data_IF_573089675645
#
_entry.id   IF_573089675645
#
_cell.length_a   1.000
_cell.length_b   1.000
_cell.length_c   1.000
_cell.angle_alpha   90.00
_cell.angle_beta   90.00
_cell.angle_gamma   90.00
#
_symmetry.space_group_name_H-M   'P 1'
#
loop_
_entity.id
_entity.type
_entity.pdbx_description
1 polymer ?
#
# COMPACT_ATOMS: atom_id res chain seq x y z
N UNK A 1 5.25 -8.52 13.29
CA UNK A 1 4.19 -7.62 12.51
C UNK A 1 4.43 -6.24 13.32
N UNK A 2 4.12 -5.63 12.18
CA UNK A 2 4.57 -4.16 12.16
C UNK A 2 3.05 -3.43 11.89
N UNK A 3 2.65 -2.84 12.17
CA UNK A 3 0.90 -2.23 11.80
C UNK A 3 0.78 -0.70 12.49
N UNK A 4 0.10 -0.18 12.13
CA UNK A 4 -0.62 1.57 12.35
C UNK A 4 -1.84 0.94 14.03
N UNK A 5 -1.26 2.41 14.39
CA UNK A 5 -2.32 2.30 15.30
C UNK A 5 -2.48 3.90 15.54
N UNK A 6 -3.98 4.39 15.56
CA UNK A 6 -4.68 5.52 15.75
C UNK A 6 -5.09 5.29 16.93
N UNK A 7 -4.82 6.70 17.86
CA UNK A 7 -5.78 7.29 18.67
C UNK A 7 -5.49 6.36 20.41
N UNK A 8 -7.09 6.12 20.85
CA UNK A 8 -7.11 5.63 22.61
C UNK A 8 -6.51 4.01 22.24
N UNK A 9 -6.50 3.40 23.79
CA UNK A 9 -6.51 1.99 24.43
C UNK A 9 -7.58 1.45 23.57
N UNK A 10 -7.61 0.30 23.36
CA UNK A 10 -8.71 -0.48 22.82
C UNK A 10 -9.75 -0.42 23.88
N UNK A 11 -11.08 -0.06 24.17
CA UNK A 11 -11.50 -0.62 25.76
C UNK A 11 -12.07 -2.17 26.14
N UNK A 12 -11.61 -2.15 27.51
CA UNK A 12 -11.76 -3.64 27.59
C UNK A 12 -10.43 -4.91 26.92
N UNK A 13 -9.84 -4.44 25.87
CA UNK A 13 -8.85 -5.26 25.85
C UNK A 13 -7.49 -4.62 25.87
N UNK A 14 -6.52 -3.46 26.40
CA UNK A 14 -5.84 -2.95 26.95
C UNK A 14 -5.98 -2.60 28.23
N UNK A 15 -5.45 -2.80 29.30
CA UNK A 15 -5.30 -2.39 30.60
C UNK A 15 -4.09 -1.37 30.84
N UNK A 16 -3.95 -0.10 30.19
CA UNK A 16 -2.91 0.40 31.13
C UNK A 16 -2.58 0.73 32.36
N UNK A 17 -2.13 0.41 32.95
CA UNK A 17 -1.47 0.93 34.30
C UNK A 17 -1.42 2.69 34.33
N UNK A 18 -0.66 2.68 35.68
CA UNK A 18 -0.66 4.32 35.84
C UNK A 18 0.65 5.03 35.24
N UNK A 19 1.29 3.84 35.21
CA UNK A 19 2.74 4.07 34.52
C UNK A 19 3.04 4.09 32.57
N UNK A 20 1.77 3.15 32.53
CA UNK A 20 1.75 2.97 31.05
C UNK A 20 0.99 4.11 30.44
N UNK A 21 -0.01 4.33 30.99
CA UNK A 21 -0.72 6.12 30.94
C UNK A 21 0.31 6.96 30.32
N UNK A 22 1.38 7.39 30.88
CA UNK A 22 2.35 8.31 30.97
C UNK A 22 2.70 8.59 29.59
N UNK A 23 3.19 7.10 29.20
CA UNK A 23 4.41 6.65 28.04
C UNK A 23 3.22 6.82 26.97
N UNK A 24 2.16 6.44 26.80
CA UNK A 24 0.48 6.11 25.76
C UNK A 24 0.87 7.09 24.42
N UNK A 25 1.01 6.80 23.24
CA UNK A 25 1.34 7.42 22.27
C UNK A 25 -0.29 7.72 21.96
N UNK A 26 -0.98 8.77 21.68
CA UNK A 26 -2.49 8.83 21.51
C UNK A 26 -2.53 9.48 20.05
N UNK A 27 -1.44 9.73 19.38
CA UNK A 27 -1.49 10.63 17.94
C UNK A 27 -1.42 8.52 17.51
N UNK A 28 -1.71 9.26 16.10
CA UNK A 28 -1.16 8.25 14.82
C UNK A 28 0.31 7.43 14.91
N UNK A 29 0.54 6.60 15.11
CA UNK A 29 2.04 5.68 15.09
C UNK A 29 2.26 4.55 14.14
N UNK A 30 3.18 3.93 14.19
CA UNK A 30 3.65 3.00 14.03
C UNK A 30 4.69 1.82 14.95
N UNK A 31 3.70 0.85 14.98
CA UNK A 31 4.30 -0.13 16.29
C UNK A 31 4.51 -1.40 15.64
N UNK A 32 5.29 -2.25 16.44
CA UNK A 32 6.01 -3.76 16.20
C UNK A 32 5.22 -4.47 17.49
N UNK A 33 5.42 -5.79 17.31
CA UNK A 33 5.19 -7.11 18.24
C UNK A 33 5.84 -8.27 17.24
N UNK A 34 6.51 -8.77 18.30
CA UNK A 34 6.63 -10.18 17.58
C UNK A 34 6.38 -11.42 18.60
N UNK A 35 5.96 -12.30 17.50
CA UNK A 35 5.41 -13.75 18.23
C UNK A 35 6.41 -14.54 17.37
N UNK A 36 6.58 -16.32 18.35
CA UNK A 36 7.10 -17.34 17.54
C UNK A 36 5.84 -18.21 17.26
N UNK A 37 4.74 -18.01 17.63
CA UNK A 37 3.59 -19.08 17.41
C UNK A 37 2.35 -18.15 16.56
N UNK A 38 2.38 -17.28 16.47
CA UNK A 38 1.66 -16.51 16.26
C UNK A 38 0.31 -15.92 17.27
N UNK A 39 0.10 -16.63 18.34
CA UNK A 39 -0.32 -16.58 19.35
C UNK A 39 -0.50 -15.74 20.58
N UNK A 40 0.79 -16.22 21.00
CA UNK A 40 1.63 -15.20 22.37
C UNK A 40 2.52 -14.08 21.33
N UNK A 41 1.68 -12.67 21.89
CA UNK A 41 2.80 -11.79 21.08
C UNK A 41 3.12 -10.81 22.04
N UNK A 42 4.40 -10.49 21.91
CA UNK A 42 4.86 -9.40 22.77
C UNK A 42 4.79 -7.86 23.05
N UNK A 43 5.13 -7.35 24.05
CA UNK A 43 4.54 -5.75 24.49
C UNK A 43 4.88 -5.16 22.73
N UNK A 44 3.96 -3.82 23.01
CA UNK A 44 4.39 -3.27 21.62
C UNK A 44 5.55 -2.34 21.99
N UNK A 45 6.34 -2.09 20.25
CA UNK A 45 7.34 -1.54 20.78
C UNK A 45 6.72 0.02 19.34
N UNK A 46 6.95 0.94 19.77
CA UNK A 46 6.88 2.22 19.13
C UNK A 46 7.82 2.83 17.79
N UNK A 47 7.71 2.59 16.82
CA UNK A 47 9.05 2.27 15.64
C UNK A 47 8.70 3.96 15.30
N UNK A 48 7.48 4.66 15.02
CA UNK A 48 7.67 6.14 14.23
C UNK A 48 5.84 6.73 14.48
N UNK A 49 5.78 7.68 15.19
CA UNK A 49 5.25 8.41 14.88
C UNK A 49 4.72 9.39 14.13
N UNK A 50 3.79 9.68 13.90
CA UNK A 50 2.91 10.60 12.81
C UNK A 50 3.46 12.44 12.78
N UNK A 51 3.44 12.51 13.94
CA UNK A 51 4.11 13.66 14.10
C UNK A 51 5.71 14.26 13.70
N UNK A 52 6.31 12.93 13.56
CA UNK A 52 7.63 12.98 13.12
C UNK A 52 7.78 13.50 11.49
N UNK A 53 6.93 13.01 10.75
CA UNK A 53 6.53 12.90 9.67
C UNK A 53 5.94 14.51 9.05
N UNK A 54 6.36 15.29 8.54
CA UNK A 54 6.11 16.30 7.81
C UNK A 54 4.40 16.70 7.28
N UNK A 55 5.06 15.97 6.38
CA UNK A 55 3.07 15.82 5.66
C UNK A 55 2.11 14.63 6.02
N UNK A 56 2.34 14.57 7.40
CA UNK A 56 1.70 13.72 8.22
C UNK A 56 0.00 14.11 8.21
N UNK A 57 0.49 15.71 9.02
CA UNK A 57 -1.24 16.40 9.22
C UNK A 57 -1.29 17.33 7.78
N UNK A 58 -0.89 17.47 6.97
CA UNK A 58 -1.11 17.78 5.56
C UNK A 58 -2.48 17.99 5.41
N UNK A 59 -2.96 19.17 5.27
CA UNK A 59 -4.88 19.32 5.13
C UNK A 59 -5.71 18.47 6.52
N UNK A 60 -4.80 18.87 7.55
CA UNK A 60 -5.77 17.64 9.09
C UNK A 60 -5.37 18.20 9.73
N UNK A 61 -6.42 17.83 10.73
CA UNK A 61 -6.08 18.29 12.30
C UNK A 61 -5.09 17.52 12.55
N UNK A 62 -4.91 16.44 12.84
CA UNK A 62 -4.20 15.32 13.49
C UNK A 62 -3.24 14.38 12.51
N UNK A 63 -2.05 14.00 12.57
CA UNK A 63 -0.96 13.41 11.84
C UNK A 63 -1.25 12.26 11.29
N UNK A 64 -1.69 11.76 10.45
CA UNK A 64 -1.46 10.38 10.26
C UNK A 64 -1.30 9.73 9.36
N UNK A 65 -0.33 8.89 9.80
CA UNK A 65 0.39 7.52 8.87
C UNK A 65 -0.37 6.31 8.44
N UNK A 66 -0.24 5.08 7.66
CA UNK A 66 -0.67 4.12 7.02
C UNK A 66 0.14 3.33 6.45
N UNK A 67 -0.29 2.15 6.14
CA UNK A 67 0.21 1.03 5.03
C UNK A 67 1.93 1.14 5.86
N UNK A 68 1.98 0.83 6.46
CA UNK A 68 3.41 0.16 6.71
C UNK A 68 3.88 -0.82 6.09
N UNK A 69 5.47 -0.18 5.63
CA UNK A 69 6.56 -1.76 5.20
C UNK A 69 7.55 -1.29 5.15
N UNK A 70 7.87 -2.10 5.65
CA UNK A 70 9.94 -2.83 6.10
C UNK A 70 10.65 -3.25 5.03
N UNK A 71 11.36 -3.21 4.98
CA UNK A 71 12.69 -3.25 4.11
C UNK A 71 14.08 -3.26 4.77
N UNK A 72 14.56 -4.65 4.61
CA UNK A 72 16.13 -4.83 4.62
C UNK A 72 16.62 -3.89 3.40
N UNK A 73 17.71 -2.98 3.83
CA UNK A 73 18.34 -2.08 2.63
C UNK A 73 19.85 -2.23 3.75
N UNK A 74 20.68 -1.45 2.74
CA UNK A 74 21.91 -1.50 3.04
C UNK A 74 22.21 -0.72 4.51
N UNK A 75 22.84 -1.07 6.02
CA UNK A 75 23.35 -0.61 6.86
C UNK A 75 21.69 -0.79 7.83
N UNK A 76 20.82 -1.37 7.51
CA UNK A 76 19.03 -1.26 8.24
C UNK A 76 18.36 -2.19 7.61
N UNK A 77 17.30 -0.76 7.95
CA UNK A 77 15.87 -0.93 7.91
C UNK A 77 14.99 0.04 7.12
N UNK A 78 14.53 0.36 6.07
CA UNK A 78 13.69 1.02 5.64
C UNK A 78 12.29 1.15 6.39
N UNK A 79 11.57 2.14 6.51
CA UNK A 79 10.33 1.86 6.50
C UNK A 79 9.64 2.95 5.33
N UNK A 80 8.98 2.39 4.46
CA UNK A 80 7.64 2.95 3.64
C UNK A 80 6.38 3.11 4.59
N UNK A 81 5.99 4.08 4.70
CA UNK A 81 4.71 4.67 4.99
C UNK A 81 3.73 5.89 4.56
N UNK A 82 2.51 5.25 4.39
CA UNK A 82 1.68 6.97 3.30
C UNK A 82 0.99 7.66 4.70
N UNK A 83 1.32 8.97 4.45
CA UNK A 83 1.33 10.42 5.41
C UNK A 83 -0.34 11.32 4.64
N UNK A 84 -0.80 11.62 5.80
CA UNK A 84 -1.73 12.55 5.56
C UNK A 84 -3.00 11.41 4.34
N UNK A 85 -4.43 11.96 4.34
CA UNK A 85 -5.10 11.51 3.45
C UNK A 85 -5.96 12.23 2.14
N UNK A 86 -6.11 11.80 1.36
CA UNK A 86 -7.16 12.38 0.40
C UNK A 86 -7.90 11.58 0.81
N UNK A 87 -9.32 11.81 -0.20
CA UNK A 87 -10.51 11.09 -0.34
C UNK A 87 -11.10 10.81 1.03
N UNK A 88 -12.87 10.06 0.62
CA UNK A 88 -13.29 10.22 1.78
C UNK A 88 -13.86 8.87 1.77
N UNK A 89 -14.57 8.11 0.73
CA UNK A 89 -15.17 6.82 0.55
C UNK A 89 -14.81 6.08 -0.43
N UNK A 90 -13.57 5.26 -0.55
CA UNK A 90 -12.67 5.35 0.62
C UNK A 90 -11.22 6.26 0.07
N UNK A 91 -10.85 6.71 1.55
CA UNK A 91 -9.97 7.49 1.48
C UNK A 91 -8.54 6.69 1.14
N UNK A 92 -7.28 7.66 0.91
CA UNK A 92 -6.05 6.95 0.43
C UNK A 92 -4.91 7.96 1.02
N UNK A 93 -3.97 7.26 1.16
CA UNK A 93 -2.68 7.93 1.45
C UNK A 93 -2.59 9.11 0.39
N UNK A 94 -1.88 10.48 0.64
CA UNK A 94 -2.18 11.45 0.47
C UNK A 94 -0.37 11.45 -0.38
N UNK A 95 0.35 11.23 0.80
CA UNK A 95 1.76 10.91 0.23
C UNK A 95 2.44 9.66 0.79
N UNK A 96 3.74 9.31 -0.24
CA UNK A 96 4.25 8.20 0.81
C UNK A 96 5.52 8.80 1.22
N UNK A 97 6.35 8.21 2.26
CA UNK A 97 7.36 8.64 3.01
C UNK A 97 8.39 7.41 3.21
N UNK A 98 9.69 7.62 3.74
CA UNK A 98 10.09 6.93 4.65
C UNK A 98 10.73 7.57 5.74
N UNK A 99 11.60 6.37 6.67
CA UNK A 99 12.12 6.23 7.58
C UNK A 99 13.26 5.52 7.80
N UNK A 100 14.34 5.37 8.38
CA UNK A 100 15.45 4.37 8.44
C UNK A 100 15.77 3.92 10.15
N UNK A 101 16.40 3.31 9.98
CA UNK A 101 16.64 2.78 11.16
C UNK A 101 17.86 1.34 11.16
N UNK A 102 19.15 1.26 11.85
CA UNK A 102 19.84 0.61 12.21
C UNK A 102 19.12 -0.85 12.28
N UNK A 103 18.14 -1.15 12.96
CA UNK A 103 17.65 -2.58 13.71
C UNK A 103 16.60 -2.06 13.39
N UNK A 104 15.42 -3.46 13.36
CA UNK A 104 14.63 -3.70 12.18
C UNK A 104 13.17 -3.40 13.83
N UNK A 105 13.73 -3.27 14.71
CA UNK A 105 12.64 -2.86 16.18
C UNK A 105 13.37 -1.22 17.09
N UNK A 106 14.15 -1.08 16.03
CA UNK A 106 14.65 0.46 16.78
C UNK A 106 13.52 1.49 16.68
N UNK A 107 13.80 2.89 16.86
CA UNK A 107 13.15 4.23 16.25
C UNK A 107 13.56 4.18 14.95
N UNK A 108 12.65 4.38 14.19
CA UNK A 108 13.07 5.19 13.01
C UNK A 108 12.59 6.42 12.66
N UNK A 109 13.99 7.14 12.14
CA UNK A 109 13.95 8.41 11.80
C UNK A 109 13.49 8.30 10.10
N UNK A 110 12.92 9.69 9.69
CA UNK A 110 12.24 10.17 8.42
C UNK A 110 13.64 10.77 7.68
N UNK A 111 13.67 9.69 6.10
CA UNK A 111 14.71 10.02 5.33
C UNK A 111 15.11 11.73 5.06
N UNK A 112 13.73 12.16 5.01
CA UNK A 112 13.43 13.41 4.55
C UNK A 112 12.18 14.33 4.64
N UNK A 113 12.73 15.78 4.23
CA UNK A 113 11.63 16.39 4.67
C UNK A 113 10.69 16.68 3.92
N UNK A 114 10.52 15.64 2.33
CA UNK A 114 9.64 16.54 1.24
C UNK A 114 9.27 14.58 1.13
N UNK A 115 8.28 14.70 0.44
CA UNK A 115 7.53 13.46 0.72
C UNK A 115 8.35 12.62 -0.46
N UNK A 116 8.14 10.87 -0.41
CA UNK A 116 8.68 10.60 -0.95
C UNK A 116 7.81 10.40 -2.58
N UNK A 117 6.74 9.97 -2.14
CA UNK A 117 5.88 10.45 -3.28
C UNK A 117 4.60 11.18 -3.56
N UNK A 118 4.30 11.71 -4.26
CA UNK A 118 3.13 12.55 -4.06
C UNK A 118 2.30 12.34 -5.52
N UNK A 119 0.85 13.45 -5.32
CA UNK A 119 -0.12 13.65 -6.77
C UNK A 119 0.85 14.59 -7.60
N UNK A 120 0.36 13.77 -9.02
CA UNK A 120 1.03 14.52 -9.64
C UNK A 120 -0.02 15.05 -10.79
N UNK A 121 -0.48 16.18 -10.82
CA UNK A 121 -1.98 17.08 -11.31
C UNK A 121 -2.52 16.59 -12.63
N UNK A 122 -1.37 16.48 -13.62
CA UNK A 122 -1.37 15.96 -15.07
C UNK A 122 -0.90 14.44 -15.14
N UNK A 123 -0.21 14.01 -14.18
CA UNK A 123 -0.38 12.13 -14.64
C UNK A 123 -1.58 11.15 -14.34
N UNK A 124 -1.59 10.32 -15.66
CA UNK A 124 -3.09 9.79 -16.02
C UNK A 124 -3.72 8.89 -14.90
N UNK A 125 -2.72 8.44 -13.73
CA UNK A 125 -2.87 7.53 -13.01
C UNK A 125 -2.63 8.13 -11.32
N UNK A 126 -1.92 8.72 -11.35
CA UNK A 126 -1.81 9.50 -9.97
C UNK A 126 -2.12 11.39 -9.66
N UNK A 127 -2.97 11.68 -10.40
CA UNK A 127 -3.53 12.97 -10.67
C UNK A 127 -4.00 13.52 -9.24
N UNK A 128 -4.60 12.36 -7.99
CA UNK A 128 -5.49 13.11 -6.88
C UNK A 128 -4.66 12.48 -5.76
N UNK A 129 -3.66 11.75 -5.70
CA UNK A 129 -3.29 11.02 -4.31
C UNK A 129 -2.32 9.72 -5.02
N UNK A 130 -1.00 10.06 -4.17
CA UNK A 130 0.13 8.92 -4.08
C UNK A 130 -0.95 7.70 -3.45
N UNK A 131 -1.64 7.19 -2.82
CA UNK A 131 -2.09 5.85 -2.37
C UNK A 131 -1.08 5.19 -1.99
N UNK A 132 -1.70 3.53 -1.75
CA UNK A 132 -0.92 3.12 -1.30
C UNK A 132 0.64 2.23 -2.68
N UNK A 133 1.63 2.10 -1.76
CA UNK A 133 2.51 1.59 -2.39
C UNK A 133 3.46 0.12 -1.85
N UNK A 134 3.55 -0.59 -2.64
CA UNK A 134 3.93 -2.05 -2.17
C UNK A 134 5.21 -2.07 -3.27
N UNK A 135 6.78 -2.00 -1.96
CA UNK A 135 7.58 -2.41 -2.37
C UNK A 135 8.49 -3.74 -2.56
N UNK A 136 9.27 -4.25 -3.20
CA UNK A 136 9.71 -5.47 -3.78
C UNK A 136 11.17 -4.95 -4.03
N UNK A 137 12.16 -5.70 -3.22
CA UNK A 137 13.89 -5.53 -3.50
C UNK A 137 14.22 -7.07 -4.34
N UNK A 138 14.64 -6.50 -5.70
CA UNK A 138 14.86 -7.33 -6.62
C UNK A 138 16.65 -7.86 -6.30
N UNK A 139 17.13 -8.32 -7.19
CA UNK A 139 19.00 -8.17 -7.02
C UNK A 139 19.50 -6.94 -7.20
N UNK A 140 19.31 -6.20 -8.17
CA UNK A 140 19.81 -4.89 -8.86
C UNK A 140 19.02 -3.95 -8.72
N UNK A 141 17.87 -3.95 -8.41
CA UNK A 141 16.47 -2.82 -8.56
C UNK A 141 15.65 -3.08 -7.08
N UNK A 142 14.42 -2.24 -7.28
CA UNK A 142 13.59 -2.02 -6.54
C UNK A 142 12.38 -2.17 -7.32
N UNK A 143 11.18 -2.65 -7.03
CA UNK A 143 10.18 -2.71 -8.00
C UNK A 143 9.00 -1.95 -6.82
N UNK A 144 7.59 -1.82 -7.08
CA UNK A 144 6.84 -1.33 -6.60
C UNK A 144 5.13 -1.41 -7.11
N UNK A 145 4.46 -1.75 -6.74
CA UNK A 145 3.11 -1.76 -7.02
C UNK A 145 2.42 -1.00 -6.02
N UNK A 146 2.17 0.64 -7.11
CA UNK A 146 1.04 1.66 -6.64
C UNK A 146 -0.44 2.02 -6.64
N UNK A 147 -1.16 1.90 -5.77
CA UNK A 147 -2.57 1.96 -5.46
C UNK A 147 -2.63 3.32 -5.85
N UNK A 148 -2.59 3.92 -7.42
CA UNK A 148 -2.66 5.63 -7.20
C UNK A 148 -3.60 6.15 -7.46
N UNK A 149 -4.18 6.95 -7.14
CA UNK A 149 -5.60 7.68 -7.08
C UNK A 149 -5.34 8.50 -8.24
N UNK A 150 -6.73 8.49 -9.49
CA UNK A 150 -6.71 9.53 -10.15
C UNK A 150 -8.31 10.40 -10.57
N UNK A 151 -8.53 11.25 -11.21
CA UNK A 151 -9.48 11.54 -12.11
C UNK A 151 -9.78 10.32 -13.28
N UNK A 152 -11.07 10.23 -13.66
CA UNK A 152 -11.08 9.35 -14.85
C UNK A 152 -12.31 10.06 -15.27
N UNK A 153 -11.56 10.70 -16.35
CA UNK A 153 -12.43 11.59 -17.52
C UNK A 153 -13.09 10.97 -17.86
N UNK A 154 -12.83 9.93 -18.61
CA UNK A 154 -14.53 9.39 -19.18
C UNK A 154 -15.38 8.91 -18.46
N UNK A 155 -15.19 8.46 -17.18
CA UNK A 155 -16.61 7.90 -16.37
C UNK A 155 -16.95 8.96 -15.40
N UNK A 156 -16.43 10.42 -15.18
CA UNK A 156 -16.17 11.80 -14.46
C UNK A 156 -16.47 11.50 -13.34
N UNK A 157 -15.48 10.48 -12.44
CA UNK A 157 -15.21 10.30 -11.02
C UNK A 157 -14.31 10.26 -10.75
N UNK A 158 -13.36 10.07 -8.81
CA UNK A 158 -12.38 9.21 -8.70
C UNK A 158 -12.31 8.03 -9.17
N UNK A 159 -11.46 8.08 -9.55
CA UNK A 159 -10.78 6.24 -9.57
C UNK A 159 -9.79 5.85 -8.86
N UNK A 160 -9.10 4.40 -8.79
CA UNK A 160 -7.73 4.26 -8.44
C UNK A 160 -7.23 2.84 -9.32
N UNK A 161 -6.08 3.05 -9.65
CA UNK A 161 -5.37 1.99 -10.64
C UNK A 161 -4.28 1.22 -9.92
N UNK A 162 -3.89 0.07 -10.18
CA UNK A 162 -2.21 -0.42 -9.85
C UNK A 162 -1.28 0.05 -11.32
N UNK A 163 -0.54 0.59 -10.99
CA UNK A 163 0.64 0.71 -11.73
C UNK A 163 1.91 0.30 -11.27
N UNK A 164 2.76 -0.11 -12.08
CA UNK A 164 4.17 -0.24 -11.85
C UNK A 164 5.06 0.52 -11.47
N UNK A 165 5.70 0.96 -10.73
CA UNK A 165 7.03 1.50 -10.07
C UNK A 165 8.31 0.71 -10.31
N UNK A 166 9.80 1.74 -10.77
CA UNK A 166 10.57 0.99 -10.19
C UNK A 166 11.54 2.11 -9.88
N UNK A 167 12.69 1.44 -9.23
CA UNK A 167 13.60 2.47 -8.41
C UNK A 167 15.12 1.58 -8.63
N UNK A 168 15.97 2.26 -8.84
CA UNK A 168 17.64 1.36 -8.38
C UNK A 168 18.20 1.98 -6.88
N UNK A 169 17.21 2.58 -6.37
CA UNK A 169 17.93 2.77 -4.68
C UNK A 169 16.59 2.92 -4.19
N UNK A 170 15.40 2.58 -4.39
CA UNK A 170 14.51 2.74 -3.13
C UNK A 170 13.66 3.66 -2.84
N UNK A 171 14.63 5.04 -3.53
CA UNK A 171 14.16 6.78 -3.39
C UNK A 171 13.69 7.76 -4.30
N UNK A 172 14.11 6.84 -5.48
CA UNK A 172 13.65 7.60 -6.74
C UNK A 172 12.81 6.62 -7.60
N UNK A 173 11.47 6.79 -7.97
CA UNK A 173 10.65 6.01 -8.40
C UNK A 173 10.06 6.69 -9.80
N UNK A 174 9.86 6.18 -10.66
CA UNK A 174 9.26 6.18 -11.78
C UNK A 174 8.43 5.26 -12.42
N UNK A 175 7.23 5.41 -13.28
CA UNK A 175 6.69 4.60 -13.42
C UNK A 175 7.42 3.72 -14.72
N UNK A 176 7.12 2.04 -14.76
CA UNK A 176 8.09 1.01 -15.64
C UNK A 176 6.42 1.10 -17.00
N UNK A 177 5.87 0.93 -16.92
CA UNK A 177 4.97 1.33 -18.25
C UNK A 177 3.95 2.61 -18.40
N UNK A 178 3.48 3.22 -18.99
CA UNK A 178 2.46 4.34 -19.40
C UNK A 178 1.14 3.88 -18.73
N UNK A 179 0.71 2.05 -19.59
CA UNK A 179 -0.51 1.64 -19.17
C UNK A 179 -0.49 0.82 -17.99
N UNK A 180 -1.72 1.32 -16.81
CA UNK A 180 -1.85 0.57 -15.55
C UNK A 180 -2.04 -0.87 -15.71
N UNK A 181 -1.51 -1.87 -14.65
CA UNK A 181 -1.92 -3.50 -14.60
C UNK A 181 -3.10 -3.15 -14.31
N UNK A 182 -3.86 -3.05 -13.63
CA UNK A 182 -5.15 -2.62 -13.31
C UNK A 182 -6.04 -1.86 -13.02
N UNK A 183 -6.78 -1.57 -13.71
CA UNK A 183 -8.05 -0.37 -13.60
C UNK A 183 -9.34 -1.27 -12.69
N UNK A 184 -10.13 -0.37 -12.75
CA UNK A 184 -11.29 -1.10 -11.98
C UNK A 184 -12.69 -1.25 -13.23
N UNK A 185 -13.03 -2.60 -12.76
CA UNK A 185 -14.18 -3.21 -14.14
C UNK A 185 -15.00 -2.11 -14.37
N UNK A 186 -15.41 -2.34 -15.93
CA UNK A 186 -16.86 -1.55 -16.02
C UNK A 186 -17.79 -1.62 -15.07
N UNK A 187 -17.96 -2.57 -14.59
CA UNK A 187 -19.61 -3.06 -13.32
C UNK A 187 -18.76 -4.44 -13.02
N UNK A 188 -19.73 -4.11 -11.85
CA UNK A 188 -19.99 -5.51 -11.15
C UNK A 188 -18.48 -4.77 -9.80
N UNK A 189 -18.21 -6.09 -8.80
CA UNK A 189 -17.36 -6.38 -7.55
C UNK A 189 -16.20 -5.22 -7.87
N UNK A 190 -15.63 -5.11 -8.66
CA UNK A 190 -14.37 -4.29 -8.64
C UNK A 190 -14.10 -2.67 -9.40
N UNK A 191 -15.28 -2.30 -9.54
CA UNK A 191 -15.72 -1.13 -10.44
C UNK A 191 -15.64 0.10 -10.04
N UNK A 192 -15.75 0.50 -8.91
CA UNK A 192 -15.60 1.22 -8.15
C UNK A 192 -13.60 2.03 -7.97
N UNK A 193 -12.81 0.83 -7.34
CA UNK A 193 -12.32 1.40 -6.49
C UNK A 193 -11.37 0.36 -6.53
N UNK A 194 -9.89 0.19 -6.82
CA UNK A 194 -8.79 -0.59 -6.30
C UNK A 194 -8.10 -0.44 -5.15
N UNK A 195 -8.19 -0.81 -3.83
CA UNK A 195 -7.83 0.11 -2.79
C UNK A 195 -5.99 -0.29 -2.23
N UNK A 196 -6.16 -1.99 -2.07
CA UNK A 196 -4.36 -2.00 -1.76
C UNK A 196 -4.39 -3.83 -2.39
N UNK A 197 -3.07 -4.03 -2.71
CA UNK A 197 -2.52 -5.33 -3.12
C UNK A 197 -1.30 -5.55 -2.90
N UNK A 198 -0.87 -6.64 -2.30
CA UNK A 198 0.06 -7.76 -2.05
C UNK A 198 0.71 -8.56 -3.26
N UNK A 199 1.84 -8.45 -3.59
CA UNK A 199 2.04 -9.80 -4.62
C UNK A 199 3.09 -10.65 -3.93
N UNK A 200 3.22 -11.85 -4.38
CA UNK A 200 3.89 -12.73 -4.16
C UNK A 200 4.58 -13.82 -5.40
N UNK A 201 5.62 -14.22 -5.03
CA UNK A 201 6.18 -14.86 -6.23
C UNK A 201 5.96 -16.43 -6.01
N UNK A 202 5.78 -16.84 -6.95
CA UNK A 202 5.42 -18.52 -6.83
C UNK A 202 5.68 -19.24 -7.70
N UNK A 203 6.73 -19.83 -6.78
CA UNK A 203 8.45 -20.55 -7.53
C UNK A 203 8.21 -21.61 -8.52
N UNK A 204 7.23 -22.59 -7.92
CA UNK A 204 6.76 -24.08 -8.37
C UNK A 204 6.23 -23.17 -9.32
N UNK A 205 5.36 -22.25 -9.67
CA UNK A 205 4.20 -22.12 -10.71
C UNK A 205 4.67 -21.09 -11.70
N UNK A 206 6.12 -21.10 -11.55
CA UNK A 206 6.81 -19.23 -12.18
C UNK A 206 6.07 -17.99 -12.22
N UNK A 207 5.28 -17.43 -11.52
CA UNK A 207 4.23 -16.97 -11.98
C UNK A 207 3.75 -16.11 -10.41
N UNK A 208 3.41 -14.52 -10.27
CA UNK A 208 3.33 -13.49 -9.65
C UNK A 208 1.79 -13.59 -9.31
N UNK A 209 1.73 -13.70 -7.91
CA UNK A 209 0.38 -14.01 -7.49
C UNK A 209 0.39 -12.71 -7.23
N UNK A 210 -0.87 -11.45 -7.46
CA UNK A 210 -0.95 -10.02 -7.16
C UNK A 210 -2.54 -10.29 -6.27
N UNK A 211 -2.56 -10.22 -5.11
CA UNK A 211 -3.86 -10.37 -4.44
C UNK A 211 -4.11 -8.69 -3.97
N UNK A 212 -5.90 -8.54 -4.68
CA UNK A 212 -6.07 -6.98 -4.27
C UNK A 212 -7.01 -7.10 -3.48
N UNK A 213 -7.44 -5.69 -2.75
CA UNK A 213 -8.57 -5.75 -2.97
C UNK A 213 -9.26 -4.29 -3.48
N UNK A 214 -10.56 -5.12 -3.59
CA UNK A 214 -11.61 -3.72 -4.68
C UNK A 214 -13.22 -3.62 -4.02
N UNK A 215 -13.64 -2.40 -4.38
CA UNK A 215 -14.75 -1.85 -4.05
C UNK A 215 -15.76 -2.09 -5.53
N UNK A 216 -16.98 -2.01 -5.77
CA UNK A 216 -18.15 -1.84 -6.94
C UNK A 216 -18.87 -1.54 -6.30
N UNK A 217 -20.06 -1.91 -7.00
CA UNK A 217 -21.94 -1.39 -7.17
C UNK A 217 -22.40 -1.79 -5.59
N UNK A 218 -22.81 -0.52 -5.07
CA UNK A 218 -23.03 -0.49 -3.42
C UNK A 218 -24.54 -1.10 -3.71
N UNK A 219 -24.64 -2.48 -2.72
CA UNK A 219 -25.63 -3.13 -2.42
C UNK A 219 -26.67 -2.89 -1.53
N UNK A 220 -28.03 -1.80 -1.50
CA UNK A 220 -28.75 -1.68 -0.35
C UNK A 220 -28.14 -0.81 0.29
N UNK A 221 -27.03 0.69 -0.67
CA UNK A 221 -26.34 1.55 -0.07
C UNK A 221 -25.19 1.59 0.98
N UNK A 222 -25.03 -0.47 0.78
CA UNK A 222 -23.75 -1.06 1.44
C UNK A 222 -22.10 -1.17 0.58
N UNK A 223 -21.64 -0.43 0.80
CA UNK A 223 -20.34 -0.65 -0.22
C UNK A 223 -19.67 -1.68 0.60
N UNK A 224 -19.32 -2.83 -0.34
CA UNK A 224 -18.52 -4.04 -0.21
C UNK A 224 -16.96 -3.94 -0.27
N UNK A 225 -16.22 -4.37 0.08
CA UNK A 225 -15.20 -4.63 -0.49
C UNK A 225 -14.73 -6.11 -0.41
N UNK A 226 -14.24 -6.69 -1.09
CA UNK A 226 -14.14 -7.87 -1.80
C UNK A 226 -12.28 -8.10 -2.11
N UNK A 227 -11.90 -9.35 -2.02
CA UNK A 227 -10.23 -9.93 -2.61
C UNK A 227 -10.03 -10.23 -3.99
N UNK A 228 -9.57 -10.15 -4.96
CA UNK A 228 -9.50 -10.55 -5.93
C UNK A 228 -8.00 -10.58 -6.18
N UNK A 229 -7.87 -12.16 -7.08
CA UNK A 229 -6.53 -12.17 -7.69
C UNK A 229 -6.01 -12.39 -9.44
N UNK A 230 -4.75 -11.78 -9.73
CA UNK A 230 -4.24 -11.39 -10.67
C UNK A 230 -3.39 -11.88 -10.95
N UNK A 231 -3.19 -13.04 -11.86
CA UNK A 231 -2.19 -13.58 -12.26
C UNK A 231 -1.06 -13.48 -13.19
N UNK A 232 0.28 -12.73 -12.76
CA UNK A 232 1.31 -12.42 -13.65
C UNK A 232 2.08 -13.55 -14.15
N UNK A 233 2.24 -14.02 -15.44
CA UNK A 233 3.10 -14.90 -16.34
C UNK A 233 4.34 -14.58 -16.90
N UNK A 234 5.43 -14.86 -17.08
CA UNK A 234 5.96 -14.67 -18.04
C UNK A 234 5.42 -15.07 -19.17
N UNK A 235 5.32 -14.68 -20.27
CA UNK A 235 4.93 -15.18 -21.41
C UNK A 235 5.93 -16.16 -21.76
N UNK A 236 5.90 -17.14 -21.51
CA UNK A 236 7.15 -18.28 -22.23
C UNK A 236 6.88 -17.57 -23.36
N UNK A 237 7.78 -17.45 -24.41
CA UNK A 237 7.81 -17.26 -25.82
C UNK A 237 6.41 -18.46 -26.56
N UNK A 238 5.59 -18.06 -26.94
CA UNK A 238 4.98 -18.99 -27.36
C UNK A 238 5.32 -19.74 -28.55
N UNK A 239 5.80 -20.75 -28.29
CA UNK A 239 6.50 -22.14 -29.34
C UNK A 239 5.40 -21.56 -30.87
N UNK A 240 5.73 -20.68 -31.97
CA UNK A 240 5.11 -20.86 -33.04
C UNK A 240 4.38 -21.76 -33.78
N UNK A 241 3.07 -22.24 -33.29
CA UNK A 241 3.19 -23.47 -33.89
C UNK A 241 1.38 -23.81 -33.07
N UNK A 242 0.90 -22.92 -31.92
CA UNK A 242 -0.31 -23.90 -31.07
C UNK A 242 -1.52 -23.10 -31.90
N UNK A 243 -1.83 -23.14 -33.43
CA UNK A 243 -2.89 -22.19 -33.58
C UNK A 243 -3.93 -23.19 -33.84
N UNK A 244 -4.87 -23.29 -33.10
CA UNK A 244 -5.78 -24.24 -32.13
C UNK A 244 -6.40 -24.12 -31.23
N UNK A 245 -7.08 -23.52 -30.55
CA UNK A 245 -8.45 -23.50 -29.94
C UNK A 245 -9.56 -22.40 -30.12
N UNK A 246 -10.18 -22.56 -31.25
CA UNK A 246 -11.80 -22.28 -31.01
C UNK A 246 -12.18 -21.95 -29.78
N UNK A 247 -12.21 -20.65 -29.25
CA UNK A 247 -13.03 -20.76 -27.66
C UNK A 247 -14.15 -20.08 -28.17
N UNK A 248 -15.07 -20.08 -29.58
CA UNK A 248 -16.37 -19.80 -29.53
C UNK A 248 -17.26 -20.95 -30.55
N UNK A 249 -17.91 -21.83 -29.39
CA UNK A 249 -18.77 -22.55 -30.54
C UNK A 249 -19.95 -21.29 -30.60
N UNK A 250 -19.92 -21.23 -31.98
CA UNK A 250 -21.38 -20.78 -32.26
C UNK A 250 -23.03 -20.96 -31.97
N UNK A 251 -23.66 -20.06 -31.12
CA UNK A 251 -24.82 -20.93 -30.34
C UNK A 251 -25.24 -19.46 -29.87
#
# INVERSE_FOLDING_TARGET
IIYERHGRPIPFVEKLTKRMRKSHVRGSHIEMRSSNDLSIWSEPRLLLEAKEIPSADDYRKNPVLSHPQVLPVEGGFRLYVGSSKVGEHPASSRYVCTAFSETLDGTYIPDSQMPLVEAVPNDKWRSLGAGRMCVYKGSDSYVALQNARYWDADRKQEASAIVLLTSTDGLQWQRADDQPILVPAQRGWASEHILTCDVRYKQDEACWYCYFSATGERRYGLLRESIGLLIGKIPALRKAGENGDNLFPNG
#
